data_IF_875285812424
#
_entry.id   IF_875285812424
#
_cell.length_a   1.000
_cell.length_b   1.000
_cell.length_c   1.000
_cell.angle_alpha   90.00
_cell.angle_beta   90.00
_cell.angle_gamma   90.00
#
_symmetry.space_group_name_H-M   'P 1'
#
loop_
_entity.id
_entity.type
_entity.pdbx_description
1 polymer ?
#
# COMPACT_ATOMS: atom_id res chain seq x y z
N UNK A 1 66.96 -57.02 39.74
CA UNK A 1 66.35 -56.43 41.12
C UNK A 1 65.61 -55.23 40.57
N UNK A 2 64.14 -55.21 40.94
CA UNK A 2 62.98 -54.11 41.22
C UNK A 2 62.84 -53.57 39.48
N UNK A 3 61.67 -53.33 38.74
CA UNK A 3 60.62 -53.10 38.38
C UNK A 3 60.04 -51.71 39.14
N UNK A 4 59.64 -51.30 38.19
CA UNK A 4 58.34 -50.46 38.19
C UNK A 4 57.77 -50.02 37.10
N UNK A 5 56.75 -50.29 36.77
CA UNK A 5 56.46 -49.21 35.60
C UNK A 5 55.85 -47.88 35.78
N UNK A 6 56.21 -46.55 34.89
CA UNK A 6 55.11 -45.64 34.66
C UNK A 6 54.78 -45.29 33.52
N UNK A 7 53.70 -45.74 32.96
CA UNK A 7 52.93 -45.30 31.66
C UNK A 7 52.35 -44.05 31.73
N UNK A 8 53.47 -43.00 30.89
CA UNK A 8 52.80 -41.94 30.77
C UNK A 8 51.33 -41.71 29.86
N UNK A 9 50.23 -41.22 30.60
CA UNK A 9 49.03 -41.60 29.78
C UNK A 9 49.11 -39.75 28.82
N UNK A 10 48.98 -40.35 27.73
CA UNK A 10 48.83 -38.58 26.84
C UNK A 10 46.87 -38.65 26.78
N UNK A 11 46.78 -37.42 27.74
CA UNK A 11 45.04 -37.66 27.71
C UNK A 11 45.33 -36.16 26.60
N UNK A 12 45.23 -36.13 25.70
CA UNK A 12 44.12 -35.62 24.40
C UNK A 12 43.08 -34.95 25.52
N UNK A 13 42.60 -34.22 25.97
CA UNK A 13 41.73 -32.99 25.57
C UNK A 13 40.92 -32.95 24.27
N UNK A 14 40.21 -33.73 24.44
CA UNK A 14 39.03 -33.57 22.93
C UNK A 14 38.18 -32.67 23.42
N UNK A 15 38.47 -30.85 23.38
CA UNK A 15 36.97 -30.09 23.70
C UNK A 15 35.86 -30.11 23.09
N UNK A 16 34.98 -31.09 22.89
CA UNK A 16 33.79 -31.30 22.54
C UNK A 16 33.09 -29.65 22.34
N UNK A 17 33.33 -28.79 21.38
CA UNK A 17 32.23 -27.94 21.71
C UNK A 17 31.23 -28.48 21.06
N UNK A 18 30.35 -28.36 22.14
CA UNK A 18 28.76 -28.78 21.99
C UNK A 18 28.21 -27.64 21.65
N UNK A 19 27.90 -27.75 20.12
CA UNK A 19 27.10 -26.36 18.98
C UNK A 19 25.78 -26.79 20.47
N UNK A 20 24.99 -26.32 21.01
CA UNK A 20 23.73 -26.31 21.48
C UNK A 20 23.28 -25.56 20.45
N UNK A 21 22.82 -26.49 19.03
CA UNK A 21 21.70 -25.49 18.13
C UNK A 21 20.65 -25.81 19.23
N UNK A 22 20.29 -24.66 19.15
CA UNK A 22 18.70 -24.47 20.27
C UNK A 22 17.99 -24.48 18.85
N UNK A 23 17.61 -25.75 18.79
CA UNK A 23 15.93 -26.23 17.67
C UNK A 23 15.21 -25.61 18.32
N UNK A 24 15.12 -24.49 18.85
CA UNK A 24 13.36 -23.64 18.67
C UNK A 24 12.70 -23.96 17.31
N UNK A 25 11.68 -24.72 16.86
CA UNK A 25 11.11 -24.71 15.58
C UNK A 25 10.60 -23.45 15.29
N UNK A 26 10.67 -22.96 14.00
CA UNK A 26 10.85 -21.99 13.64
C UNK A 26 9.56 -21.29 13.27
N UNK A 27 8.92 -20.02 13.89
CA UNK A 27 7.59 -19.33 14.24
C UNK A 27 7.17 -19.79 13.17
N UNK A 28 5.65 -20.15 13.27
CA UNK A 28 4.86 -20.23 12.24
C UNK A 28 4.77 -18.44 11.37
N UNK A 29 4.11 -18.85 9.46
CA UNK A 29 4.38 -18.17 8.81
C UNK A 29 3.42 -16.80 9.08
N UNK A 30 3.50 -15.84 8.90
CA UNK A 30 2.69 -14.76 8.93
C UNK A 30 1.77 -14.84 8.48
N UNK A 31 0.15 -14.72 8.74
CA UNK A 31 -0.88 -14.81 8.12
C UNK A 31 -1.12 -13.84 7.34
N UNK A 32 -0.80 -13.05 7.03
CA UNK A 32 -0.96 -11.66 5.89
C UNK A 32 -0.25 -12.63 4.89
N UNK A 33 0.55 -13.17 4.71
CA UNK A 33 0.89 -13.79 3.50
C UNK A 33 -0.12 -14.42 2.59
N UNK A 34 -1.04 -15.26 3.14
CA UNK A 34 -2.16 -15.57 2.65
C UNK A 34 -2.77 -14.78 1.89
N UNK A 35 -3.62 -13.46 2.47
CA UNK A 35 -4.05 -12.09 1.73
C UNK A 35 -3.03 -11.90 0.92
N UNK A 36 -1.41 -11.87 0.80
CA UNK A 36 -1.06 -11.16 -0.57
C UNK A 36 -1.11 -12.15 -1.40
N UNK A 37 -0.87 -13.49 -1.63
CA UNK A 37 -1.36 -14.53 -2.18
C UNK A 37 -2.82 -14.32 -2.80
N UNK A 38 -3.84 -14.35 -2.03
CA UNK A 38 -4.79 -14.01 -2.53
C UNK A 38 -5.68 -12.76 -3.41
N UNK A 39 -4.49 -11.59 -2.86
CA UNK A 39 -4.66 -10.58 -3.43
C UNK A 39 -4.17 -9.90 -5.08
N UNK A 40 -2.70 -11.09 -4.77
CA UNK A 40 -1.94 -11.10 -5.94
C UNK A 40 -1.89 -12.59 -6.91
N UNK A 41 -2.88 -13.36 -7.06
CA UNK A 41 -2.76 -14.48 -8.03
C UNK A 41 -2.00 -15.10 -8.79
N UNK A 42 -1.04 -13.94 -10.02
CA UNK A 42 -0.34 -14.16 -10.67
C UNK A 42 1.17 -13.80 -10.10
N UNK A 43 1.30 -13.78 -8.74
CA UNK A 43 2.66 -13.64 -8.00
C UNK A 43 2.96 -14.55 -6.86
N UNK A 44 3.85 -15.71 -6.84
CA UNK A 44 4.21 -16.10 -5.59
C UNK A 44 5.03 -15.45 -5.07
N UNK A 45 4.59 -15.86 -3.50
CA UNK A 45 5.23 -15.65 -2.07
C UNK A 45 5.89 -16.91 -1.33
N UNK A 46 6.81 -16.99 -1.59
CA UNK A 46 7.39 -18.15 -0.97
C UNK A 46 8.45 -17.80 0.27
N UNK A 47 7.81 -18.23 1.59
CA UNK A 47 8.34 -17.53 2.78
C UNK A 47 9.26 -18.64 3.63
N UNK A 48 10.37 -18.74 3.75
CA UNK A 48 11.32 -19.46 4.84
C UNK A 48 11.79 -18.65 5.64
N UNK A 49 11.78 -19.23 7.19
CA UNK A 49 12.25 -18.41 7.77
C UNK A 49 13.89 -18.09 7.99
N UNK A 50 14.83 -17.45 8.54
CA UNK A 50 16.02 -17.01 8.24
C UNK A 50 16.44 -16.51 9.67
N UNK A 51 17.09 -17.61 10.62
CA UNK A 51 17.41 -17.57 12.37
C UNK A 51 18.36 -16.42 12.10
N UNK A 52 19.22 -16.53 11.15
CA UNK A 52 20.28 -15.46 11.17
C UNK A 52 19.92 -13.89 11.89
N UNK A 53 18.71 -13.64 10.48
CA UNK A 53 17.97 -12.33 10.73
C UNK A 53 16.77 -12.37 11.64
N UNK A 54 16.82 -13.71 12.37
CA UNK A 54 15.57 -13.85 13.29
C UNK A 54 14.10 -13.49 12.21
N UNK A 55 13.79 -13.13 11.40
CA UNK A 55 12.86 -12.88 10.30
C UNK A 55 12.23 -14.30 8.77
N UNK A 56 11.33 -13.60 8.70
CA UNK A 56 11.17 -14.08 7.43
C UNK A 56 11.18 -13.61 6.42
N UNK A 57 12.09 -14.37 5.21
CA UNK A 57 12.77 -14.17 3.87
C UNK A 57 11.59 -14.62 3.18
N UNK A 58 11.04 -14.04 2.10
CA UNK A 58 9.90 -13.93 1.34
C UNK A 58 10.56 -13.85 -0.13
N UNK A 59 10.73 -14.96 -1.09
CA UNK A 59 11.04 -14.27 -2.33
C UNK A 59 9.54 -13.94 -2.81
N UNK A 60 9.22 -13.03 -3.79
CA UNK A 60 8.28 -12.62 -4.52
C UNK A 60 8.67 -12.97 -5.96
N UNK A 61 8.27 -13.99 -6.54
CA UNK A 61 8.36 -14.42 -8.02
C UNK A 61 6.98 -13.49 -8.58
N UNK A 62 7.75 -12.79 -9.81
CA UNK A 62 6.10 -12.06 -10.69
C UNK A 62 6.89 -12.96 -12.35
N UNK A 63 5.84 -13.95 -13.09
CA UNK A 63 6.36 -14.40 -14.33
C UNK A 63 5.61 -13.28 -14.82
N UNK A 64 6.31 -12.67 -16.24
CA UNK A 64 5.77 -11.82 -17.16
C UNK A 64 5.93 -12.71 -18.61
N UNK A 65 5.00 -13.78 -19.15
CA UNK A 65 5.61 -14.04 -20.30
C UNK A 65 6.51 -15.02 -20.01
N UNK A 66 7.58 -14.50 -20.73
CA UNK A 66 8.82 -15.07 -20.69
C UNK A 66 10.12 -14.64 -19.98
N UNK A 67 9.48 -13.67 -19.01
CA UNK A 67 9.94 -13.13 -18.03
C UNK A 67 9.89 -13.29 -16.65
N UNK A 68 10.74 -14.39 -16.13
CA UNK A 68 11.07 -14.60 -14.88
C UNK A 68 11.20 -13.44 -13.50
N UNK A 69 10.75 -11.96 -12.43
CA UNK A 69 11.67 -11.78 -11.87
C UNK A 69 11.61 -12.02 -10.68
N UNK A 70 12.52 -12.17 -9.96
CA UNK A 70 12.49 -12.54 -8.72
C UNK A 70 12.90 -11.66 -7.93
N UNK A 71 12.52 -10.81 -6.37
CA UNK A 71 12.79 -9.91 -5.63
C UNK A 71 12.80 -10.85 -4.35
N UNK A 72 13.61 -10.69 -3.07
CA UNK A 72 13.69 -10.97 -1.86
C UNK A 72 13.49 -10.03 -1.13
N UNK A 73 12.65 -10.14 -0.50
CA UNK A 73 12.38 -9.12 0.60
C UNK A 73 12.11 -9.95 2.01
N UNK A 74 12.18 -9.36 3.30
CA UNK A 74 11.84 -9.49 4.74
C UNK A 74 10.47 -9.30 5.34
N UNK A 75 9.74 -10.22 5.88
CA UNK A 75 8.75 -9.19 6.51
C UNK A 75 8.96 -8.31 7.21
N UNK A 76 10.03 -8.10 8.10
CA UNK A 76 10.34 -6.77 8.71
C UNK A 76 9.12 -6.51 9.78
N UNK A 77 8.05 -6.58 10.44
CA UNK A 77 6.74 -6.61 10.94
C UNK A 77 5.96 -6.28 10.20
N UNK A 78 5.70 -7.04 9.12
CA UNK A 78 5.03 -6.82 7.99
C UNK A 78 4.93 -5.91 7.01
N UNK A 79 6.27 -5.09 6.98
CA UNK A 79 7.28 -3.61 6.19
C UNK A 79 7.48 -4.44 4.70
N UNK A 80 7.91 -5.53 4.55
CA UNK A 80 8.64 -6.24 3.49
C UNK A 80 9.67 -5.18 2.99
N UNK A 81 10.59 -5.81 3.64
CA UNK A 81 12.20 -5.11 3.36
C UNK A 81 12.89 -5.42 2.64
N UNK A 82 14.38 -5.09 2.28
CA UNK A 82 15.33 -5.59 1.81
C UNK A 82 16.33 -5.84 3.22
N UNK A 83 17.23 -6.77 2.87
CA UNK A 83 17.73 -6.81 4.08
C UNK A 83 18.61 -5.97 4.90
N UNK A 84 19.39 -5.06 4.05
CA UNK A 84 19.84 -3.80 4.65
C UNK A 84 18.95 -2.70 4.84
N UNK A 85 17.80 -2.95 4.71
CA UNK A 85 16.81 -2.09 5.62
C UNK A 85 15.96 -2.12 6.79
N UNK A 86 16.36 -3.66 6.99
CA UNK A 86 16.24 -4.18 8.32
C UNK A 86 15.97 -4.14 9.97
N UNK A 87 17.31 -2.78 9.59
CA UNK A 87 17.80 -2.27 11.16
C UNK A 87 17.12 -0.87 11.08
N UNK A 88 16.47 -0.21 10.01
CA UNK A 88 15.60 0.56 9.50
C UNK A 88 14.58 0.30 9.67
N UNK A 89 13.86 -0.41 10.21
CA UNK A 89 12.43 -1.22 9.93
C UNK A 89 11.41 -0.41 10.57
N UNK A 90 11.86 0.56 11.66
CA UNK A 90 10.90 1.21 12.49
C UNK A 90 10.14 2.56 11.76
N UNK A 91 11.49 3.02 10.80
CA UNK A 91 11.21 4.53 9.73
C UNK A 91 10.12 3.77 8.83
N UNK A 92 9.56 2.74 8.19
CA UNK A 92 8.28 2.63 7.60
C UNK A 92 7.43 2.26 7.75
N UNK A 93 6.34 2.51 7.11
CA UNK A 93 4.78 1.79 7.68
C UNK A 93 4.50 0.13 7.37
N UNK A 94 3.56 -0.26 7.83
CA UNK A 94 3.04 -2.15 7.67
C UNK A 94 2.33 -1.52 6.31
N UNK A 95 2.36 -2.58 5.71
CA UNK A 95 2.26 -2.71 3.90
C UNK A 95 0.50 -2.61 3.91
N UNK A 96 -0.01 -3.36 5.05
CA UNK A 96 -1.27 -4.06 5.56
C UNK A 96 -1.75 -2.86 6.48
N UNK A 97 -2.71 -2.52 6.46
CA UNK A 97 -3.32 -1.46 7.85
C UNK A 97 -4.72 -1.66 7.30
N UNK A 98 -5.88 -1.67 8.38
CA UNK A 98 -7.07 -1.24 8.27
C UNK A 98 -7.82 -0.61 7.49
N UNK A 99 -8.14 -0.49 6.37
CA UNK A 99 -9.19 0.58 5.53
C UNK A 99 -10.78 0.46 6.56
N UNK A 100 -10.55 1.65 6.38
CA UNK A 100 -11.99 2.23 6.93
C UNK A 100 -13.45 1.34 6.92
N UNK A 101 -14.36 1.43 7.29
CA UNK A 101 -15.38 0.54 6.43
C UNK A 101 -15.97 1.91 5.94
N UNK A 102 -16.68 3.21 7.00
CA UNK A 102 -16.88 4.31 7.06
C UNK A 102 -15.99 5.77 6.56
N UNK A 103 -16.94 6.65 6.18
CA UNK A 103 -16.13 8.18 5.92
C UNK A 103 -15.68 8.81 7.72
N UNK A 104 -14.95 9.10 8.19
CA UNK A 104 -14.93 9.70 9.21
C UNK A 104 -15.38 10.88 9.38
N UNK A 105 -16.66 10.82 10.34
CA UNK A 105 -17.33 11.79 10.57
C UNK A 105 -16.57 12.85 11.50
N UNK A 106 -16.35 14.38 10.57
CA UNK A 106 -15.55 15.66 11.50
C UNK A 106 -16.48 15.68 12.87
N UNK A 107 -17.77 15.58 12.87
CA UNK A 107 -18.60 15.68 14.13
C UNK A 107 -18.16 15.15 15.28
N UNK A 108 -17.81 13.65 14.85
CA UNK A 108 -17.32 12.87 15.92
C UNK A 108 -16.00 12.94 16.45
N UNK A 109 -14.97 13.85 15.95
CA UNK A 109 -13.62 13.83 16.38
C UNK A 109 -13.46 14.55 17.63
N UNK A 110 -12.59 14.03 18.69
CA UNK A 110 -12.12 14.67 19.78
C UNK A 110 -11.50 15.86 19.16
N UNK A 111 -11.17 16.02 20.51
CA UNK A 111 -9.93 17.69 21.05
C UNK A 111 -8.63 16.45 20.57
N UNK A 112 -8.62 15.70 21.02
CA UNK A 112 -7.18 14.65 20.54
C UNK A 112 -7.03 14.21 19.06
N UNK A 113 -8.41 13.79 18.03
CA UNK A 113 -8.39 13.53 16.94
C UNK A 113 -7.94 14.73 16.38
N UNK A 114 -8.22 15.93 16.75
CA UNK A 114 -7.51 17.10 16.06
C UNK A 114 -6.68 17.63 16.38
N UNK A 115 -5.54 17.40 17.00
CA UNK A 115 -4.53 17.52 17.23
C UNK A 115 -3.36 15.94 17.03
N UNK A 116 -3.99 15.06 16.66
CA UNK A 116 -3.41 14.05 15.26
C UNK A 116 -3.27 14.57 14.20
N UNK A 117 -4.68 14.76 14.13
CA UNK A 117 -4.41 15.40 12.51
C UNK A 117 -3.83 16.57 12.38
N UNK A 118 -3.82 17.38 12.85
CA UNK A 118 -3.00 18.78 13.13
C UNK A 118 -1.66 18.53 13.28
N UNK A 119 -0.95 17.42 13.77
CA UNK A 119 0.81 17.29 13.54
C UNK A 119 0.51 16.04 12.61
N UNK A 120 -0.13 15.19 11.77
CA UNK A 120 -0.08 14.33 11.05
C UNK A 120 0.28 15.38 9.52
N UNK A 121 -0.97 16.37 9.51
CA UNK A 121 -0.63 17.26 8.62
C UNK A 121 0.53 18.34 8.34
N UNK A 122 1.25 18.72 9.53
CA UNK A 122 2.22 19.36 9.13
C UNK A 122 3.23 18.52 8.28
N UNK A 123 3.62 20.37 7.80
CA UNK A 123 4.86 20.02 6.55
C UNK A 123 6.27 19.38 7.52
N UNK A 124 6.11 19.43 8.80
CA UNK A 124 7.50 19.56 9.37
C UNK A 124 7.38 17.94 9.90
N UNK A 125 5.86 16.84 10.02
CA UNK A 125 6.07 16.27 10.80
C UNK A 125 5.61 15.02 9.14
N UNK A 126 4.96 15.34 8.15
CA UNK A 126 5.01 14.55 7.08
C UNK A 126 7.04 14.64 6.18
N UNK A 127 7.32 15.61 6.55
CA UNK A 127 8.82 15.17 5.73
C UNK A 127 9.62 14.53 6.44
N UNK A 128 9.42 13.99 7.97
CA UNK A 128 10.23 13.25 8.85
C UNK A 128 9.74 11.62 9.00
N UNK A 129 8.39 11.82 8.70
CA UNK A 129 7.65 10.75 8.37
C UNK A 129 8.28 9.59 7.23
N UNK A 130 8.01 8.13 7.47
CA UNK A 130 8.27 7.34 6.61
C UNK A 130 7.11 6.89 6.45
N UNK A 131 7.08 6.59 5.08
CA UNK A 131 6.20 6.02 4.32
C UNK A 131 6.10 4.49 4.14
N UNK A 132 4.61 3.77 3.60
CA UNK A 132 4.87 2.41 3.19
C UNK A 132 6.16 2.28 2.11
N UNK A 133 6.51 0.78 3.13
CA UNK A 133 7.27 0.36 1.95
C UNK A 133 6.98 0.19 0.69
N UNK A 134 8.02 0.65 -0.42
CA UNK A 134 7.94 0.55 -2.14
C UNK A 134 8.36 -0.55 -2.36
N UNK A 135 9.26 -1.10 -1.82
CA UNK A 135 10.25 -2.45 -2.02
C UNK A 135 8.92 -3.12 -2.47
N UNK A 136 7.89 -3.60 -1.86
CA UNK A 136 7.06 -4.73 -2.33
C UNK A 136 6.15 -3.85 -3.89
N UNK A 137 5.82 -2.71 -3.39
CA UNK A 137 4.76 -2.37 -4.56
C UNK A 137 6.07 -2.54 -5.79
N UNK A 138 7.14 -2.05 -5.77
CA UNK A 138 8.01 -2.06 -7.16
C UNK A 138 8.25 -3.19 -7.79
N UNK A 139 8.14 -4.43 -6.83
CA UNK A 139 8.76 -5.90 -7.16
C UNK A 139 7.31 -6.19 -7.80
N UNK A 140 6.56 -5.97 -7.33
CA UNK A 140 4.80 -6.40 -7.94
C UNK A 140 4.62 -5.74 -8.97
N UNK A 141 4.82 -3.93 -9.30
CA UNK A 141 4.11 -3.92 -10.42
C UNK A 141 5.26 -3.33 -10.98
N UNK A 142 6.57 -3.61 -11.55
CA UNK A 142 7.71 -3.67 -11.68
C UNK A 142 8.00 -1.76 -11.93
N UNK A 143 7.61 -1.19 -10.80
CA UNK A 143 7.58 0.27 -10.91
C UNK A 143 9.11 0.80 -10.14
N UNK A 144 9.86 0.05 -9.96
CA UNK A 144 11.44 0.34 -9.09
C UNK A 144 11.99 1.69 -9.79
N UNK A 145 11.88 1.61 -11.30
CA UNK A 145 12.61 3.01 -12.15
C UNK A 145 11.39 3.58 -12.86
N UNK A 146 11.53 4.81 -13.41
CA UNK A 146 10.55 5.58 -14.10
C UNK A 146 10.46 4.67 -15.27
N UNK A 147 11.49 4.23 -16.44
CA UNK A 147 11.52 3.47 -17.29
C UNK A 147 11.18 2.25 -17.09
N UNK A 148 11.41 1.36 -16.13
CA UNK A 148 10.74 0.34 -15.89
C UNK A 148 9.29 0.57 -15.58
N UNK A 149 9.02 1.56 -14.58
CA UNK A 149 7.51 1.44 -14.89
C UNK A 149 6.65 2.44 -16.31
N UNK A 150 7.42 3.39 -17.13
CA UNK A 150 6.84 3.89 -18.33
C UNK A 150 6.74 2.44 -19.40
N UNK A 151 7.30 1.50 -19.43
CA UNK A 151 7.23 0.52 -19.93
C UNK A 151 5.52 -0.40 -19.76
N UNK A 152 5.09 -0.03 -18.83
CA UNK A 152 4.03 -0.75 -18.79
C UNK A 152 2.71 0.11 -18.72
N UNK A 153 3.15 1.72 -18.57
CA UNK A 153 1.99 2.83 -18.67
C UNK A 153 1.32 2.69 -20.05
N UNK A 154 0.09 2.21 -20.21
CA UNK A 154 -0.91 2.68 -21.34
C UNK A 154 -1.66 3.83 -21.46
N UNK A 155 -2.06 3.98 -22.59
CA UNK A 155 -3.19 5.07 -22.61
C UNK A 155 -4.48 3.88 -22.65
N UNK A 156 -5.63 4.38 -21.99
CA UNK A 156 -6.85 4.03 -21.90
C UNK A 156 -7.80 4.87 -22.06
N UNK A 157 -9.18 4.62 -21.68
CA UNK A 157 -10.10 5.62 -21.34
C UNK A 157 -10.94 4.75 -20.06
N UNK A 158 -11.54 6.04 -19.21
CA UNK A 158 -12.28 5.26 -18.31
C UNK A 158 -13.55 6.21 -18.00
N UNK A 159 -14.69 6.33 -18.30
CA UNK A 159 -16.14 6.92 -18.45
C UNK A 159 -15.81 8.00 -19.65
N UNK A 160 -15.20 7.73 -20.53
CA UNK A 160 -15.10 8.41 -21.97
C UNK A 160 -14.45 9.32 -21.53
N UNK A 161 -13.01 9.37 -21.07
CA UNK A 161 -11.87 10.33 -20.27
C UNK A 161 -10.51 9.39 -20.67
N UNK A 162 -9.80 10.00 -21.38
CA UNK A 162 -8.58 9.52 -21.38
C UNK A 162 -7.57 9.82 -20.84
N UNK A 163 -6.50 8.70 -20.25
CA UNK A 163 -5.59 8.81 -18.89
C UNK A 163 -4.81 7.85 -19.23
N UNK A 164 -3.47 8.17 -18.81
CA UNK A 164 -2.54 6.71 -18.91
C UNK A 164 -2.17 6.07 -17.82
N UNK A 165 -2.10 4.72 -17.55
CA UNK A 165 -2.30 3.72 -16.38
C UNK A 165 -1.74 2.63 -16.43
N UNK A 166 -1.00 2.17 -15.42
CA UNK A 166 -0.40 0.37 -15.43
C UNK A 166 -1.26 -0.49 -15.78
N UNK A 167 -0.84 -1.42 -16.60
CA UNK A 167 -1.62 -2.36 -17.20
C UNK A 167 -2.44 -2.95 -16.65
N UNK A 168 -1.75 -3.45 -15.22
CA UNK A 168 -2.05 -4.41 -14.19
C UNK A 168 -3.50 -3.53 -13.67
N UNK A 169 -4.21 -2.27 -13.76
CA UNK A 169 -5.37 -2.31 -13.25
C UNK A 169 -6.22 -1.80 -14.64
N UNK A 170 -6.04 -2.50 -15.65
CA UNK A 170 -7.15 -2.55 -16.98
C UNK A 170 -8.03 -2.93 -16.60
N UNK A 171 -8.13 -4.70 -16.63
CA UNK A 171 -9.37 -5.58 -16.23
C UNK A 171 -10.14 -4.67 -15.14
N UNK A 172 -9.41 -4.76 -13.61
CA UNK A 172 -10.21 -4.02 -12.62
C UNK A 172 -11.06 -2.99 -13.16
N UNK A 173 -10.32 -2.00 -13.48
CA UNK A 173 -10.88 -0.69 -13.98
C UNK A 173 -11.98 -0.64 -14.97
N UNK A 174 -11.92 -1.90 -15.67
CA UNK A 174 -13.16 -1.55 -16.99
C UNK A 174 -13.93 -2.40 -16.02
N UNK A 175 -13.83 -3.42 -15.52
CA UNK A 175 -15.09 -4.15 -13.78
C UNK A 175 -15.39 -2.71 -13.25
N UNK A 176 -15.13 -1.92 -12.88
CA UNK A 176 -15.22 -0.97 -12.18
C UNK A 176 -15.93 0.28 -13.15
N UNK A 177 -16.03 0.63 -14.04
CA UNK A 177 -16.47 1.74 -15.39
C UNK A 177 -17.93 1.09 -15.57
N UNK A 178 -18.17 -0.40 -16.10
CA UNK A 178 -19.11 -1.56 -16.31
C UNK A 178 -20.09 -1.42 -14.88
N UNK A 179 -19.88 -1.67 -13.86
CA UNK A 179 -20.87 -1.09 -12.36
C UNK A 179 -20.92 0.05 -12.63
N UNK A 180 -19.95 0.75 -12.33
CA UNK A 180 -20.82 2.52 -12.52
C UNK A 180 -21.85 2.55 -13.70
N UNK A 181 -21.53 2.27 -15.22
CA UNK A 181 -22.85 2.25 -16.15
C UNK A 181 -24.14 2.10 -15.88
N UNK A 182 -23.80 0.03 -15.31
CA UNK A 182 -24.92 -0.01 -14.98
C UNK A 182 -25.54 0.27 -14.04
N UNK A 183 -25.13 0.76 -12.79
CA UNK A 183 -26.27 1.74 -11.96
C UNK A 183 -26.43 3.04 -11.94
N UNK A 184 -25.75 3.81 -12.99
CA UNK A 184 -26.23 4.88 -13.50
C UNK A 184 -27.69 4.75 -14.20
N UNK A 185 -28.38 3.30 -14.88
CA UNK A 185 -29.51 3.27 -15.29
C UNK A 185 -30.68 3.58 -14.20
N UNK A 186 -30.57 3.47 -12.99
CA UNK A 186 -31.52 3.21 -12.01
C UNK A 186 -30.83 4.62 -10.80
N UNK A 187 -29.99 5.10 -11.16
CA UNK A 187 -29.45 5.99 -9.95
C UNK A 187 -28.98 6.94 -10.57
N UNK A 188 -30.01 8.09 -10.29
CA UNK A 188 -29.80 9.64 -11.03
C UNK A 188 -28.53 10.47 -10.33
N UNK A 189 -28.20 9.97 -8.93
CA UNK A 189 -26.83 10.70 -8.62
C UNK A 189 -24.99 10.26 -9.20
N UNK A 190 -25.81 8.86 -10.05
CA UNK A 190 -24.19 7.76 -10.78
C UNK A 190 -24.24 8.68 -11.90
N UNK A 191 -25.57 8.78 -12.32
CA UNK A 191 -25.64 9.26 -13.71
C UNK A 191 -24.92 10.90 -14.01
N UNK A 192 -25.76 11.47 -13.02
CA UNK A 192 -25.30 12.74 -12.65
C UNK A 192 -23.78 13.34 -12.64
N UNK A 193 -23.53 11.81 -11.86
CA UNK A 193 -21.84 12.18 -11.54
C UNK A 193 -21.01 11.99 -12.89
N UNK A 194 -21.28 10.99 -14.17
CA UNK A 194 -20.63 10.14 -15.24
C UNK A 194 -20.87 11.93 -15.91
N UNK A 195 -22.17 12.39 -16.37
CA UNK A 195 -22.18 13.75 -17.03
C UNK A 195 -21.72 14.85 -16.22
N UNK A 196 -21.27 14.81 -15.06
CA UNK A 196 -20.38 16.15 -14.40
C UNK A 196 -18.77 15.49 -14.53
N UNK A 197 -18.51 14.60 -14.59
CA UNK A 197 -17.26 14.13 -14.91
C UNK A 197 -16.40 14.92 -15.91
N UNK A 198 -15.32 15.76 -15.45
CA UNK A 198 -14.42 16.92 -16.67
C UNK A 198 -13.29 16.23 -17.00
N UNK A 199 -12.75 15.15 -15.61
CA UNK A 199 -11.30 14.86 -16.06
C UNK A 199 -10.91 13.64 -15.11
N UNK A 200 -10.12 12.53 -15.83
CA UNK A 200 -10.14 11.59 -15.69
C UNK A 200 -8.10 11.22 -15.56
N UNK A 201 -7.21 11.32 -13.99
CA UNK A 201 -6.17 11.38 -13.85
C UNK A 201 -5.34 10.14 -13.37
N UNK A 202 -4.21 9.57 -13.74
CA UNK A 202 -3.49 8.67 -13.20
C UNK A 202 -2.54 8.28 -13.33
N UNK A 203 -0.98 8.16 -14.14
CA UNK A 203 -0.32 8.59 -14.21
C UNK A 203 0.68 9.76 -14.24
N UNK A 204 1.24 10.04 -13.48
CA UNK A 204 2.38 10.85 -13.04
C UNK A 204 3.44 10.66 -12.89
N UNK A 205 4.34 10.55 -13.62
CA UNK A 205 5.99 10.11 -12.29
C UNK A 205 6.00 11.62 -11.41
N UNK A 206 6.24 11.63 -10.15
CA UNK A 206 6.31 12.47 -9.13
C UNK A 206 6.96 11.86 -7.86
N UNK A 207 7.56 12.77 -7.03
CA UNK A 207 7.99 12.14 -5.85
C UNK A 207 6.20 13.54 -4.71
N UNK A 208 6.64 12.71 -3.50
CA UNK A 208 5.37 13.60 -3.03
C UNK A 208 6.41 14.74 -2.22
N UNK A 209 5.47 16.33 -2.71
CA UNK A 209 6.55 17.40 -2.27
C UNK A 209 6.97 17.34 -0.61
N UNK A 210 5.97 16.70 -0.07
CA UNK A 210 6.27 17.06 1.22
C UNK A 210 6.79 15.54 2.30
N UNK A 211 6.93 14.66 1.29
CA UNK A 211 7.43 13.47 2.07
C UNK A 211 8.55 12.59 1.24
N UNK A 212 9.55 11.78 1.76
CA UNK A 212 10.88 10.98 1.03
C UNK A 212 9.76 9.58 0.64
N UNK A 213 8.63 10.04 -0.65
CA UNK A 213 8.51 8.36 -1.11
C UNK A 213 7.61 9.32 -1.82
N UNK A 214 7.18 8.35 -3.26
CA UNK A 214 6.59 8.63 -4.81
C UNK A 214 5.27 8.08 -4.47
N UNK A 215 4.46 9.31 -5.35
CA UNK A 215 2.80 8.97 -5.18
C UNK A 215 2.43 7.74 -5.57
N UNK A 216 1.43 7.27 -5.34
CA UNK A 216 1.00 5.88 -6.02
C UNK A 216 0.59 6.25 -7.54
N UNK A 217 0.78 7.44 -7.95
CA UNK A 217 0.20 8.14 -9.51
C UNK A 217 1.37 7.52 -10.30
N UNK A 218 2.68 7.50 -9.69
CA UNK A 218 3.79 7.19 -10.32
C UNK A 218 3.79 5.78 -10.57
N UNK A 219 3.16 5.03 -10.07
CA UNK A 219 3.03 3.72 -10.46
C UNK A 219 1.75 3.52 -11.84
N UNK A 220 1.42 3.95 -11.88
CA UNK A 220 0.02 4.44 -12.32
C UNK A 220 -1.33 3.43 -12.17
N UNK A 221 -1.44 2.87 -10.79
CA UNK A 221 -2.51 2.45 -10.02
C UNK A 221 -3.55 3.14 -9.63
N UNK A 222 -3.01 4.91 -9.28
CA UNK A 222 -3.92 5.46 -8.81
C UNK A 222 -4.92 6.18 -9.78
N UNK A 223 -5.61 6.67 -9.46
CA UNK A 223 -7.00 7.69 -10.76
C UNK A 223 -7.65 8.53 -9.27
N UNK A 224 -7.25 9.99 -10.13
CA UNK A 224 -8.27 10.58 -9.46
C UNK A 224 -9.31 11.06 -10.61
N UNK A 225 -10.50 11.51 -10.13
CA UNK A 225 -11.83 11.27 -10.35
C UNK A 225 -12.20 12.95 -10.83
N UNK A 226 -12.21 13.93 -11.25
CA UNK A 226 -12.66 15.23 -10.82
C UNK A 226 -13.94 15.88 -12.00
N UNK A 227 -14.50 16.46 -11.39
CA UNK A 227 -16.20 17.06 -11.77
C UNK A 227 -15.38 18.59 -12.57
N UNK A 228 -16.53 18.43 -13.36
CA UNK A 228 -16.59 20.08 -13.67
C UNK A 228 -16.42 20.85 -11.89
N UNK A 229 -15.70 22.12 -12.59
CA UNK A 229 -15.46 23.19 -11.94
C UNK A 229 -14.91 22.72 -9.98
N UNK A 230 -13.60 21.84 -10.59
CA UNK A 230 -13.79 21.07 -9.23
C UNK A 230 -12.48 21.73 -8.34
N UNK A 231 -11.94 22.80 -9.45
CA UNK A 231 -10.72 23.42 -8.42
C UNK A 231 -11.79 24.73 -7.28
N UNK A 232 -13.24 24.53 -7.32
CA UNK A 232 -14.27 25.34 -6.86
C UNK A 232 -14.56 25.03 -5.83
N UNK A 233 -14.46 23.39 -5.54
CA UNK A 233 -14.71 22.59 -4.59
C UNK A 233 -14.19 21.89 -3.60
N UNK A 234 -14.96 21.64 -2.47
CA UNK A 234 -13.89 21.13 -1.29
C UNK A 234 -13.60 19.77 -1.72
N UNK A 235 -12.57 19.18 -2.61
CA UNK A 235 -12.46 18.08 -2.82
C UNK A 235 -11.21 17.30 -2.42
N UNK A 236 -9.67 18.04 -1.66
CA UNK A 236 -8.98 17.94 -1.20
C UNK A 236 -8.52 18.36 -0.05
N UNK A 237 -8.31 17.73 1.37
CA UNK A 237 -7.55 18.37 2.58
C UNK A 237 -6.84 19.80 2.32
N UNK A 238 -5.66 19.70 1.78
CA UNK A 238 -4.42 20.45 1.66
C UNK A 238 -5.35 21.62 0.69
N UNK A 239 -6.15 21.76 -0.11
CA UNK A 239 -6.67 23.31 -0.97
C UNK A 239 -7.32 23.75 -0.04
N UNK A 240 -8.22 22.86 0.47
CA UNK A 240 -9.18 23.56 1.70
C UNK A 240 -8.59 24.57 3.02
N UNK A 241 -7.24 23.87 3.49
CA UNK A 241 -6.50 23.83 4.69
C UNK A 241 -5.99 25.19 3.93
N UNK A 242 -5.49 25.57 2.50
CA UNK A 242 -4.69 26.19 2.80
C UNK A 242 -6.13 27.94 2.35
N UNK A 243 -7.27 27.67 2.17
CA UNK A 243 -8.46 28.55 2.49
C UNK A 243 -8.75 28.60 3.86
N UNK A 244 -9.05 27.89 4.74
CA UNK A 244 -9.20 27.93 5.83
C UNK A 244 -8.13 26.84 6.83
N UNK A 245 -7.49 27.79 7.09
CA UNK A 245 -6.29 27.10 8.34
C UNK A 245 -6.59 26.08 9.06
N UNK A 246 -8.07 26.24 9.81
CA UNK A 246 -8.05 26.14 11.07
C UNK A 246 -9.54 24.68 11.14
N UNK A 247 -10.73 25.31 10.05
CA UNK A 247 -11.59 25.17 9.80
C UNK A 247 -11.75 23.46 9.02
N UNK A 248 -10.65 23.34 8.08
CA UNK A 248 -10.47 21.87 7.21
C UNK A 248 -10.81 21.09 8.04
N UNK A 249 -9.94 20.32 9.19
CA UNK A 249 -10.52 19.11 9.66
C UNK A 249 -11.71 19.04 10.19
N UNK A 250 -12.51 20.31 10.50
CA UNK A 250 -14.14 20.17 10.59
C UNK A 250 -14.85 20.58 9.95
N UNK A 251 -14.90 20.81 8.47
CA UNK A 251 -15.33 20.83 7.65
C UNK A 251 -16.43 19.58 7.07
N UNK A 252 -18.05 19.75 7.26
CA UNK A 252 -18.49 19.13 7.74
C UNK A 252 -18.60 18.01 6.35
N UNK A 253 -19.16 16.81 5.95
CA UNK A 253 -19.31 16.16 5.22
C UNK A 253 -20.06 16.89 4.39
N UNK A 254 -21.13 17.40 4.12
CA UNK A 254 -22.25 17.30 3.16
C UNK A 254 -21.64 18.76 2.26
N UNK A 255 -20.44 19.60 2.52
CA UNK A 255 -19.81 20.76 2.06
C UNK A 255 -18.60 20.00 1.11
N UNK A 256 -18.37 18.74 1.49
CA UNK A 256 -17.18 18.26 0.75
C UNK A 256 -17.83 17.78 -0.23
N UNK A 257 -16.86 17.55 -1.53
CA UNK A 257 -17.48 16.81 -2.98
C UNK A 257 -16.90 15.18 -2.62
N UNK A 258 -17.80 14.34 -2.96
CA UNK A 258 -17.43 13.05 -2.89
C UNK A 258 -17.83 12.48 -4.43
N UNK A 259 -17.42 11.25 -4.62
CA UNK A 259 -18.45 10.55 -5.79
C UNK A 259 -19.81 9.95 -4.89
N UNK A 260 -20.72 9.44 -5.90
CA UNK A 260 -21.50 8.83 -5.10
C UNK A 260 -21.38 7.77 -4.03
N UNK A 261 -21.68 6.97 -3.39
CA UNK A 261 -21.73 5.53 -2.69
C UNK A 261 -21.54 4.60 -4.00
N UNK A 262 -22.61 5.17 -4.98
CA UNK A 262 -22.24 3.98 -6.50
C UNK A 262 -20.87 4.08 -6.99
N UNK A 263 -20.61 4.93 -7.35
CA UNK A 263 -19.35 4.91 -7.75
C UNK A 263 -17.86 4.51 -6.82
N UNK A 264 -17.84 4.77 -5.21
CA UNK A 264 -17.11 4.64 -4.43
C UNK A 264 -17.06 2.88 -4.26
N UNK A 265 -18.69 2.50 -4.20
CA UNK A 265 -19.00 0.98 -4.13
C UNK A 265 -17.89 0.21 -5.32
N UNK A 266 -18.24 0.54 -6.26
CA UNK A 266 -17.78 0.26 -7.87
C UNK A 266 -16.02 -0.22 -7.97
N UNK A 267 -15.87 0.92 -7.60
CA UNK A 267 -14.11 0.63 -7.10
C UNK A 267 -13.98 0.01 -5.74
N UNK A 268 -14.35 -0.23 -4.67
CA UNK A 268 -14.20 -1.03 -3.90
C UNK A 268 -14.05 -2.24 -3.99
N UNK A 269 -15.55 -2.63 -4.38
CA UNK A 269 -15.54 -4.20 -4.94
C UNK A 269 -14.29 -4.78 -5.89
N UNK A 270 -13.91 -4.05 -6.46
CA UNK A 270 -12.43 -3.97 -7.49
C UNK A 270 -11.12 -4.07 -7.07
N UNK A 271 -10.89 -3.66 -5.86
CA UNK A 271 -9.95 -3.71 -5.56
C UNK A 271 -9.21 -2.12 -5.28
N UNK A 272 -10.11 -1.29 -5.70
CA UNK A 272 -9.33 0.16 -5.08
C UNK A 272 -9.99 0.40 -3.41
N UNK A 273 -8.78 1.19 -3.16
CA UNK A 273 -9.49 2.26 -1.76
C UNK A 273 -9.87 3.66 -2.15
N UNK A 274 -10.26 3.95 -1.31
CA UNK A 274 -10.94 5.56 -1.90
C UNK A 274 -9.99 6.43 -0.59
N UNK A 275 -9.37 7.33 -1.16
CA UNK A 275 -8.90 8.58 -0.19
C UNK A 275 -10.19 9.54 0.56
N UNK A 276 -11.34 9.73 0.45
CA UNK A 276 -12.26 9.94 0.93
C UNK A 276 -12.61 9.76 2.89
N UNK A 277 -11.91 7.90 2.84
CA UNK A 277 -11.94 7.43 3.96
C UNK A 277 -11.02 7.60 4.74
N UNK A 278 -9.97 8.40 4.25
CA UNK A 278 -8.71 8.51 5.08
C UNK A 278 -9.25 9.93 5.76
N UNK A 279 -8.32 10.01 7.25
CA UNK A 279 -8.17 11.39 7.96
C UNK A 279 -8.06 12.36 7.44
N UNK A 280 -6.71 12.60 6.53
CA UNK A 280 -6.63 13.93 5.83
C UNK A 280 -7.15 13.36 4.25
N UNK A 281 -8.45 13.75 4.00
CA UNK A 281 -9.58 13.02 3.25
C UNK A 281 -9.30 13.34 1.63
N UNK A 282 -8.76 13.29 0.83
CA UNK A 282 -8.56 13.36 -0.62
C UNK A 282 -9.91 12.45 -1.88
N UNK A 283 -11.03 13.23 -1.62
CA UNK A 283 -12.11 12.65 -2.51
C UNK A 283 -12.04 12.47 -4.08
N UNK A 284 -11.19 13.11 -4.57
CA UNK A 284 -11.27 12.52 -5.97
C UNK A 284 -10.53 11.55 -6.01
N UNK A 285 -9.34 10.71 -5.38
CA UNK A 285 -8.55 9.85 -5.21
C UNK A 285 -8.75 8.46 -4.97
N UNK A 286 -8.40 7.62 -5.83
CA UNK A 286 -8.49 6.06 -5.68
C UNK A 286 -7.57 5.49 -6.02
N UNK A 287 -6.82 4.25 -5.02
CA UNK A 287 -5.46 3.58 -5.40
C UNK A 287 -5.62 2.18 -5.15
N UNK A 288 -5.27 1.13 -6.24
CA UNK A 288 -5.41 -0.07 -6.63
C UNK A 288 -4.68 -0.94 -5.39
N UNK A 289 -5.10 -1.16 -4.11
CA UNK A 289 -4.47 -2.21 -2.99
C UNK A 289 -5.58 -3.33 -2.70
N UNK A 290 -5.84 -4.37 -3.83
CA UNK A 290 -6.62 -5.17 -3.63
C UNK A 290 -6.19 -5.97 -2.13
N UNK A 291 -4.81 -6.11 -1.94
CA UNK A 291 -4.33 -6.37 -0.90
C UNK A 291 -5.13 -5.83 0.62
N UNK A 292 -5.21 -4.68 0.29
CA UNK A 292 -6.03 -3.78 1.47
C UNK A 292 -7.45 -3.79 1.92
N UNK A 293 -7.91 -4.47 0.69
CA UNK A 293 -9.62 -4.45 0.90
C UNK A 293 -9.90 -6.50 1.05
N UNK A 294 -8.90 -7.04 0.87
CA UNK A 294 -8.61 -8.64 1.18
C UNK A 294 -8.33 -8.68 2.93
N UNK A 295 -7.56 -7.90 3.07
CA UNK A 295 -7.36 -7.57 4.54
C UNK A 295 -8.47 -6.97 5.81
N UNK A 296 -9.03 -5.94 5.36
CA UNK A 296 -10.18 -5.23 5.73
C UNK A 296 -11.50 -6.06 5.63
N UNK A 297 -11.68 -7.46 4.79
CA UNK A 297 -12.76 -8.21 5.06
C UNK A 297 -12.17 -9.25 5.90
N UNK A 298 -11.12 -9.77 5.75
CA UNK A 298 -10.89 -10.72 6.64
C UNK A 298 -10.68 -10.68 8.49
N UNK A 299 -11.11 -9.32 9.03
CA UNK A 299 -10.90 -8.70 10.44
C UNK A 299 -12.29 -8.54 10.46
#
# INVERSE_FOLDING_TARGET
MHISKCLKYFFESLLFIFFAVSLYPAPPEPKELAILRHAYPDVSFTAVYDAALSDFKIDVVQNRGAIRKTATLYWADGKMLPADKLTERESYWPLLYPYAKEIPDPANFSEEDLRRLRNFSSAETRSRQGGTSLYFFNTVYDCETRQSTEAHIKRISFLGKYTNAHERIFAPLARVENKIRERAKTDAAVQHFIDELARVDSYNWREIGDRVSRSFHSYGIAIDVLPRGWGQKNIYWAWRRDIDPEGWMTLPLEKRWMPPDGVIEAFESEGFIWGGKWPIWDNMHFEYHPELIAYSRNR
#
